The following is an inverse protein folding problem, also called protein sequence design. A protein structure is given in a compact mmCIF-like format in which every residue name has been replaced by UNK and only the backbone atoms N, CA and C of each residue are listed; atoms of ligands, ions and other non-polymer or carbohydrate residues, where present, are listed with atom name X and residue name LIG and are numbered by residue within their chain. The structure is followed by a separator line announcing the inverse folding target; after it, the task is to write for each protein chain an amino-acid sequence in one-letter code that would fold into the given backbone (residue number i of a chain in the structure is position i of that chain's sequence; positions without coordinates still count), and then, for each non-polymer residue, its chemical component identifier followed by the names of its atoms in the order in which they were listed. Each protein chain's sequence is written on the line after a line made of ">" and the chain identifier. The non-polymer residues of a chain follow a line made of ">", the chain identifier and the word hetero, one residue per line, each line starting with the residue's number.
data_IF_556695452062
#
_entry.id   IF_556695452062
#
_cell.length_a   1.000
_cell.length_b   1.000
_cell.length_c   1.000
_cell.angle_alpha   90.00
_cell.angle_beta   90.00
_cell.angle_gamma   90.00
#
_symmetry.space_group_name_H-M   'P 1'
#
loop_
_entity.id
_entity.type
_entity.pdbx_description
1 polymer ?
#
# COMPACT_ATOMS: atom_id res chain seq x y z
N UNK A 1 31.62 18.92 0.23
CA UNK A 1 31.24 17.35 0.43
C UNK A 1 30.27 17.03 1.08
N UNK A 2 29.96 17.64 2.17
CA UNK A 2 28.59 17.47 3.15
C UNK A 2 27.28 18.12 2.39
N UNK A 3 27.55 19.57 1.82
CA UNK A 3 26.28 19.79 0.93
C UNK A 3 25.82 18.89 -0.43
N UNK A 4 26.90 18.42 -0.93
CA UNK A 4 26.24 17.48 -2.12
C UNK A 4 25.95 16.14 -1.81
N UNK A 5 26.39 15.67 -0.80
CA UNK A 5 25.92 14.38 0.14
C UNK A 5 24.27 14.46 0.15
N UNK A 6 23.95 15.65 0.94
CA UNK A 6 23.17 16.11 1.01
C UNK A 6 21.92 16.26 0.09
N UNK A 7 22.49 16.62 -0.78
CA UNK A 7 21.21 16.80 -1.79
C UNK A 7 21.08 15.70 -2.59
N UNK A 8 22.23 14.69 -2.96
CA UNK A 8 21.84 13.80 -3.10
C UNK A 8 21.27 12.99 -2.73
N UNK A 9 21.37 12.52 -0.79
CA UNK A 9 19.70 12.25 -0.18
C UNK A 9 18.60 12.06 -0.82
N UNK A 10 18.65 13.85 -0.50
CA UNK A 10 17.00 14.57 -0.99
C UNK A 10 16.84 13.88 -2.22
N UNK A 11 17.73 13.67 -3.24
CA UNK A 11 16.80 13.26 -4.66
C UNK A 11 16.40 11.68 -4.90
N UNK A 12 16.48 10.94 -3.75
CA UNK A 12 16.00 9.62 -3.76
C UNK A 12 14.85 9.34 -2.48
N UNK A 13 15.11 10.26 -1.42
CA UNK A 13 14.12 10.75 -0.16
C UNK A 13 12.53 10.57 -0.34
N UNK A 14 11.32 10.15 0.52
CA UNK A 14 10.29 10.22 0.12
C UNK A 14 9.70 11.67 0.16
N UNK A 15 9.01 11.97 -0.85
CA UNK A 15 7.65 13.18 -0.74
C UNK A 15 7.40 13.15 1.07
N UNK A 16 7.08 13.97 1.62
CA UNK A 16 6.77 14.48 2.79
C UNK A 16 5.15 14.94 2.19
N UNK A 17 3.74 14.62 2.86
CA UNK A 17 2.58 15.41 2.25
C UNK A 17 2.31 16.33 3.68
N UNK A 18 2.79 15.80 5.20
CA UNK A 18 2.37 16.67 5.96
C UNK A 18 3.25 16.47 7.25
N UNK A 19 3.17 17.65 8.14
CA UNK A 19 3.33 17.81 9.40
C UNK A 19 2.11 17.67 10.14
N UNK A 20 2.19 17.02 10.90
CA UNK A 20 1.60 17.26 12.08
C UNK A 20 2.28 17.99 13.72
N UNK A 21 1.68 19.00 13.58
CA UNK A 21 1.87 20.26 14.61
C UNK A 21 0.82 20.69 15.44
N UNK A 22 1.00 20.68 16.62
CA UNK A 22 -0.07 21.07 17.21
C UNK A 22 -0.54 22.58 17.29
N UNK A 23 0.17 23.64 16.57
CA UNK A 23 -0.21 25.00 16.81
C UNK A 23 -0.83 25.00 14.78
N UNK A 24 -0.46 24.03 14.64
CA UNK A 24 -0.89 24.50 12.85
C UNK A 24 -1.34 23.08 12.43
N UNK A 25 -2.98 22.39 13.24
CA UNK A 25 -3.55 20.97 12.58
C UNK A 25 -3.78 21.08 11.17
N UNK A 26 -4.11 21.77 10.40
CA UNK A 26 -4.96 21.87 9.08
C UNK A 26 -3.94 22.05 7.88
N UNK A 27 -2.66 22.50 8.39
CA UNK A 27 -1.78 23.07 7.19
C UNK A 27 -0.75 21.31 6.41
N UNK A 28 -0.97 21.19 5.23
CA UNK A 28 0.38 20.68 4.03
C UNK A 28 1.34 20.90 4.17
N UNK A 29 2.42 20.13 3.77
CA UNK A 29 3.68 20.29 3.91
C UNK A 29 3.90 20.95 2.55
N UNK A 30 4.35 22.53 2.39
CA UNK A 30 4.44 23.27 1.01
C UNK A 30 6.44 23.07 0.68
N UNK A 31 5.65 22.55 -0.09
CA UNK A 31 6.77 21.97 -1.58
C UNK A 31 7.85 23.74 -1.59
N UNK A 32 9.23 23.96 -2.07
CA UNK A 32 9.59 24.81 -2.38
C UNK A 32 8.92 24.47 -4.05
N UNK A 33 9.40 25.98 -5.20
CA UNK A 33 8.94 25.68 -6.30
C UNK A 33 9.89 25.11 -7.16
N UNK A 34 11.25 24.32 -6.81
CA UNK A 34 11.84 23.82 -7.91
C UNK A 34 11.29 22.31 -7.24
N UNK A 35 11.24 22.07 -6.41
CA UNK A 35 10.60 20.69 -5.51
C UNK A 35 9.24 20.63 -6.31
N UNK A 36 8.28 21.57 -5.90
CA UNK A 36 7.02 21.39 -7.00
C UNK A 36 7.31 20.95 -8.33
N UNK A 37 8.07 21.74 -9.39
CA UNK A 37 8.34 21.57 -10.19
C UNK A 37 8.77 19.92 -10.92
N UNK A 38 9.88 19.57 -9.92
CA UNK A 38 10.64 18.52 -10.24
C UNK A 38 9.75 17.46 -9.58
N UNK A 39 8.75 17.33 -8.74
CA UNK A 39 7.55 16.65 -8.56
C UNK A 39 6.31 16.36 -9.50
N UNK A 40 6.01 17.59 -10.13
CA UNK A 40 4.95 17.43 -10.95
C UNK A 40 6.06 16.61 -12.60
N UNK A 41 6.92 16.99 -12.99
CA UNK A 41 7.50 16.57 -14.29
C UNK A 41 7.56 14.76 -14.16
N UNK A 42 8.00 14.11 -13.17
CA UNK A 42 8.47 12.77 -12.28
C UNK A 42 7.03 12.73 -12.69
N UNK A 43 6.28 12.87 -12.06
CA UNK A 43 4.92 12.42 -11.93
C UNK A 43 3.80 12.13 -13.06
N UNK A 44 3.90 13.11 -13.87
CA UNK A 44 3.73 13.23 -15.08
C UNK A 44 4.12 11.98 -16.23
N UNK A 45 5.59 11.87 -15.99
CA UNK A 45 6.25 11.15 -17.14
C UNK A 45 5.18 8.94 -16.48
N UNK A 46 5.39 9.64 -14.80
CA UNK A 46 4.93 8.25 -14.60
C UNK A 46 3.57 7.60 -14.80
N UNK A 47 2.72 9.04 -14.82
CA UNK A 47 0.99 8.82 -15.50
C UNK A 47 1.68 8.50 -16.80
N UNK A 48 2.25 9.22 -17.86
CA UNK A 48 2.41 8.64 -19.48
C UNK A 48 2.39 7.53 -19.54
N UNK A 49 4.36 6.55 -18.13
CA UNK A 49 4.10 5.46 -18.57
C UNK A 49 3.15 4.48 -17.78
N UNK A 50 2.29 4.36 -17.06
CA UNK A 50 1.14 4.05 -16.88
C UNK A 50 -0.32 3.44 -17.93
N UNK A 51 -0.13 4.24 -18.05
CA UNK A 51 -1.61 4.74 -19.55
C UNK A 51 -0.89 3.98 -20.64
N UNK A 52 0.94 4.56 -20.67
CA UNK A 52 0.90 3.45 -21.79
C UNK A 52 1.20 1.93 -22.34
N UNK A 53 1.43 1.66 -20.28
CA UNK A 53 1.28 -0.10 -20.71
C UNK A 53 -0.15 -0.61 -20.48
N UNK A 54 -0.76 0.05 -20.35
CA UNK A 54 -2.47 -0.22 -20.47
C UNK A 54 -2.64 0.27 -21.58
N UNK A 55 -2.69 1.12 -22.74
CA UNK A 55 -2.54 1.29 -23.97
C UNK A 55 -1.84 0.54 -25.01
N UNK A 56 -0.65 -0.37 -24.01
CA UNK A 56 0.40 -0.94 -25.01
C UNK A 56 0.05 -1.56 -26.23
N UNK A 57 -0.98 -2.76 -26.11
CA UNK A 57 -1.27 -3.91 -27.32
C UNK A 57 -1.63 -2.57 -28.63
N UNK A 58 -2.59 -1.31 -28.65
CA UNK A 58 -2.90 -0.82 -29.24
C UNK A 58 -1.31 0.08 -30.24
N UNK A 59 -0.47 0.79 -28.56
CA UNK A 59 0.46 1.79 -29.12
C UNK A 59 1.79 0.67 -29.63
N UNK A 60 1.97 -0.45 -29.56
CA UNK A 60 2.57 -1.77 -30.33
C UNK A 60 2.16 -1.95 -31.35
N UNK A 61 1.25 -2.20 -31.97
CA UNK A 61 0.56 -2.20 -33.42
C UNK A 61 0.05 -0.99 -33.96
N UNK A 62 0.52 0.57 -33.93
CA UNK A 62 1.05 1.59 -34.55
C UNK A 62 2.27 2.06 -34.47
N UNK A 63 2.99 1.77 -33.77
CA UNK A 63 4.81 1.46 -33.77
C UNK A 63 4.93 0.53 -35.11
N UNK A 64 4.65 -0.60 -35.19
CA UNK A 64 4.65 -1.68 -36.07
C UNK A 64 4.55 -1.19 -36.99
N UNK A 65 2.92 -0.99 -37.60
CA UNK A 65 2.11 -0.61 -38.72
C UNK A 65 3.17 0.74 -39.36
N UNK A 66 4.01 1.78 -38.46
CA UNK A 66 5.01 2.97 -38.94
C UNK A 66 6.04 2.69 -39.09
N UNK A 67 6.31 1.49 -38.54
CA UNK A 67 7.37 1.05 -39.10
C UNK A 67 8.96 1.38 -38.03
N UNK A 68 8.50 1.75 -36.62
CA UNK A 68 9.43 2.29 -35.83
C UNK A 68 10.17 1.39 -35.04
N UNK A 69 10.14 -0.28 -35.56
CA UNK A 69 11.56 -1.26 -35.37
C UNK A 69 11.96 -1.22 -36.62
N UNK A 70 12.48 -0.50 -37.91
CA UNK A 70 13.20 -0.36 -39.00
C UNK A 70 14.35 0.31 -38.41
N UNK A 71 15.63 0.32 -38.36
CA UNK A 71 17.09 0.80 -37.98
C UNK A 71 16.67 2.52 -37.68
N UNK A 72 16.11 3.01 -38.67
CA UNK A 72 16.27 4.92 -38.22
C UNK A 72 14.82 5.00 -37.42
N UNK A 73 14.07 4.24 -37.11
CA UNK A 73 12.79 3.99 -35.83
C UNK A 73 13.54 3.72 -34.67
N UNK A 74 14.59 2.87 -34.71
CA UNK A 74 15.00 2.94 -33.11
C UNK A 74 16.01 4.04 -32.94
N UNK A 75 16.52 4.65 -33.77
CA UNK A 75 17.38 5.96 -33.72
C UNK A 75 16.48 6.65 -33.27
N UNK A 76 15.51 7.08 -33.89
CA UNK A 76 14.58 8.02 -33.59
C UNK A 76 14.10 7.48 -31.98
N UNK A 77 13.53 6.46 -30.93
CA UNK A 77 13.28 5.90 -30.08
C UNK A 77 14.20 6.36 -29.06
N UNK A 78 15.34 5.93 -29.76
CA UNK A 78 16.36 6.23 -28.60
C UNK A 78 16.52 8.12 -28.07
N UNK A 79 16.89 8.63 -29.10
CA UNK A 79 16.74 10.19 -29.50
C UNK A 79 15.66 10.30 -28.31
N UNK A 80 14.43 9.96 -28.46
CA UNK A 80 13.21 10.22 -27.66
C UNK A 80 13.66 9.67 -26.24
N UNK A 81 14.07 8.58 -25.91
CA UNK A 81 13.83 8.20 -24.75
C UNK A 81 14.88 8.39 -23.80
N UNK A 82 16.07 9.24 -25.12
CA UNK A 82 17.30 9.91 -23.99
C UNK A 82 17.16 11.56 -23.81
N UNK A 83 16.17 12.18 -24.72
CA UNK A 83 15.68 13.62 -24.18
C UNK A 83 15.06 13.15 -22.35
N UNK A 84 13.90 11.82 -22.67
CA UNK A 84 12.88 11.80 -21.93
C UNK A 84 14.31 11.61 -20.37
N UNK A 85 14.97 10.60 -20.29
CA UNK A 85 15.95 10.62 -19.18
C UNK A 85 16.80 11.69 -18.72
N UNK A 86 17.43 12.32 -19.43
CA UNK A 86 17.66 13.82 -19.53
C UNK A 86 16.63 14.88 -18.84
N UNK A 87 15.52 14.75 -18.51
CA UNK A 87 14.67 15.80 -18.24
C UNK A 87 14.35 15.22 -17.00
N UNK A 88 14.27 13.74 -16.90
CA UNK A 88 13.59 13.41 -15.22
C UNK A 88 14.98 13.10 -14.23
N UNK A 89 16.47 13.39 -15.09
CA UNK A 89 17.92 13.35 -14.62
C UNK A 89 17.22 15.14 -13.87
N UNK A 90 17.10 15.86 -14.64
CA UNK A 90 17.66 17.08 -14.68
C UNK A 90 16.16 17.72 -13.46
N UNK A 91 15.03 16.93 -13.67
CA UNK A 91 14.18 16.89 -12.42
C UNK A 91 13.90 16.74 -11.25
N UNK A 92 15.20 15.09 -11.14
CA UNK A 92 15.15 14.44 -9.68
C UNK A 92 16.56 15.56 -9.06
N UNK A 93 17.60 16.25 -9.42
CA UNK A 93 18.23 16.94 -9.31
C UNK A 93 17.49 18.73 -8.94
N UNK A 94 16.80 19.08 -9.55
CA UNK A 94 15.97 20.29 -8.78
C UNK A 94 14.94 20.04 -7.99
N UNK A 95 14.39 18.31 -7.73
CA UNK A 95 13.69 18.24 -6.97
C UNK A 95 14.91 18.13 -5.21
N UNK A 96 15.85 17.49 -5.64
CA UNK A 96 17.19 17.29 -4.18
C UNK A 96 17.17 18.57 -4.26
N UNK A 97 17.78 19.44 -4.73
CA UNK A 97 18.25 21.13 -4.33
C UNK A 97 16.80 21.41 -3.79
N UNK A 98 15.81 21.52 -3.87
CA UNK A 98 14.35 22.28 -3.44
C UNK A 98 14.37 21.63 -1.98
N UNK A 99 14.27 20.10 -1.84
CA UNK A 99 14.29 19.51 -0.30
C UNK A 99 15.08 19.78 0.39
N UNK A 100 16.73 20.06 -0.30
CA UNK A 100 17.65 20.49 0.65
C UNK A 100 17.75 21.80 1.45
N UNK A 101 17.58 22.78 0.60
CA UNK A 101 17.03 24.01 1.05
C UNK A 101 15.84 24.42 2.19
N UNK A 102 14.93 23.45 2.33
CA UNK A 102 13.50 23.11 3.11
C UNK A 102 14.11 22.69 4.45
N UNK A 103 13.96 23.33 5.51
CA UNK A 103 14.37 23.43 6.85
C UNK A 103 13.20 22.01 7.08
N UNK A 104 11.59 22.09 7.18
CA UNK A 104 11.15 21.30 7.81
C UNK A 104 11.43 19.89 7.38
N UNK A 105 11.40 19.93 5.67
CA UNK A 105 12.13 18.47 5.28
C UNK A 105 13.39 18.12 5.50
N UNK A 106 14.46 18.58 6.32
CA UNK A 106 15.63 18.16 6.77
C UNK A 106 15.48 17.60 7.74
N UNK A 107 14.18 17.98 8.75
CA UNK A 107 14.27 17.71 10.04
C UNK A 107 13.06 16.80 9.64
N UNK A 108 12.17 16.43 8.83
CA UNK A 108 11.79 14.94 8.32
C UNK A 108 12.62 13.70 8.11
N UNK A 109 13.86 14.47 7.39
CA UNK A 109 14.66 13.40 6.78
C UNK A 109 15.75 12.53 8.25
N UNK A 110 15.89 13.50 8.84
CA UNK A 110 16.69 13.06 10.18
C UNK A 110 16.04 12.54 10.97
N UNK A 111 14.68 12.53 11.09
CA UNK A 111 13.63 11.18 11.80
C UNK A 111 13.37 10.44 11.17
N UNK A 112 13.84 9.92 9.94
CA UNK A 112 13.26 9.40 9.11
C UNK A 112 14.56 8.18 9.29
N UNK A 113 16.19 9.00 8.92
CA UNK A 113 16.86 8.00 8.70
C UNK A 113 17.05 7.53 10.12
N UNK A 114 16.59 8.33 11.41
CA UNK A 114 16.89 8.21 12.45
C UNK A 114 15.92 6.44 13.32
N UNK A 115 14.79 6.63 12.66
CA UNK A 115 13.85 5.45 12.61
C UNK A 115 14.77 4.55 11.84
N UNK A 116 14.87 4.76 10.61
CA UNK A 116 15.29 3.46 9.82
C UNK A 116 16.43 2.88 10.38
N UNK A 117 17.51 3.35 11.37
CA UNK A 117 19.02 3.23 12.12
C UNK A 117 18.72 2.27 13.17
N UNK A 118 17.31 3.02 14.15
CA UNK A 118 16.72 2.21 15.22
C UNK A 118 15.51 2.49 15.37
N UNK A 119 14.78 1.59 15.33
CA UNK A 119 13.12 1.95 15.29
C UNK A 119 12.87 1.52 16.92
N UNK A 120 12.36 2.60 17.58
CA UNK A 120 12.41 2.46 18.85
C UNK A 120 10.85 3.76 19.09
N UNK A 121 10.69 3.31 20.71
CA UNK A 121 9.52 3.98 21.06
C UNK A 121 9.09 5.86 20.57
N UNK A 122 10.34 6.36 20.88
CA UNK A 122 11.35 7.73 20.50
C UNK A 122 11.40 8.39 19.15
N UNK A 123 12.15 7.59 18.54
CA UNK A 123 11.85 7.30 16.98
C UNK A 123 10.84 7.10 15.78
N UNK A 124 9.77 6.30 16.59
CA UNK A 124 8.39 6.31 16.35
C UNK A 124 7.67 7.23 16.57
N UNK A 125 7.57 7.66 18.08
CA UNK A 125 6.64 8.89 18.25
C UNK A 125 6.96 10.45 17.14
N UNK A 126 8.96 10.55 17.02
CA UNK A 126 9.09 11.55 16.28
C UNK A 126 8.85 11.25 14.81
N UNK A 127 8.61 10.62 14.37
CA UNK A 127 8.54 9.79 12.78
C UNK A 127 6.53 10.29 12.76
N UNK A 128 5.75 9.57 13.74
CA UNK A 128 4.61 9.94 13.57
C UNK A 128 4.19 11.20 13.45
N UNK A 129 4.98 12.23 13.77
CA UNK A 129 4.73 14.13 13.04
C UNK A 129 4.54 14.14 12.12
N UNK A 130 5.18 13.24 10.77
CA UNK A 130 5.28 13.12 9.89
C UNK A 130 4.03 12.35 8.66
N UNK A 131 3.42 13.11 7.69
CA UNK A 131 3.15 12.00 6.83
C UNK A 131 3.57 11.69 5.79
N UNK A 132 4.26 11.11 4.52
CA UNK A 132 5.15 10.96 4.03
C UNK A 132 4.19 9.42 2.85
N UNK A 133 5.07 9.31 1.99
CA UNK A 133 5.26 7.90 1.10
C UNK A 133 5.37 6.93 1.39
N UNK A 134 4.61 6.13 1.99
CA UNK A 134 5.09 4.42 2.54
C UNK A 134 5.50 3.70 1.95
N UNK A 135 6.55 4.28 0.91
CA UNK A 135 7.89 2.84 0.83
C UNK A 135 8.92 3.14 1.68
N UNK A 136 9.03 4.39 2.13
CA UNK A 136 10.58 4.64 3.15
C UNK A 136 9.67 4.55 4.32
N UNK A 137 8.25 3.91 5.08
CA UNK A 137 8.00 3.75 6.26
C UNK A 137 8.81 2.81 6.71
N UNK A 138 9.53 2.61 7.73
CA UNK A 138 10.08 1.32 8.47
C UNK A 138 9.05 0.10 8.60
N UNK A 139 9.72 -1.23 8.60
CA UNK A 139 8.78 -2.24 8.85
C UNK A 139 8.72 -2.19 10.22
N UNK A 140 7.58 -2.52 10.91
CA UNK A 140 7.63 -2.48 12.59
C UNK A 140 7.07 -3.75 12.88
N UNK A 141 6.93 -4.51 12.16
CA UNK A 141 6.59 -5.85 12.55
C UNK A 141 6.65 -6.33 11.20
N UNK A 142 6.94 -8.29 11.41
CA UNK A 142 7.36 -9.03 10.40
C UNK A 142 6.59 -10.40 10.66
N UNK A 143 6.70 -11.06 9.59
CA UNK A 143 5.92 -12.59 9.99
C UNK A 143 7.06 -13.76 10.61
N UNK A 144 8.13 -12.99 10.63
CA UNK A 144 9.49 -13.60 11.12
C UNK A 144 9.83 -13.36 12.85
N UNK A 145 8.70 -12.56 13.02
CA UNK A 145 9.08 -11.48 14.63
C UNK A 145 8.39 -12.63 15.13
N UNK A 146 7.20 -13.52 15.15
CA UNK A 146 7.16 -14.80 15.98
C UNK A 146 7.67 -15.68 16.03
N UNK A 147 9.01 -16.17 16.72
CA UNK A 147 9.90 -17.36 16.44
C UNK A 147 8.85 -18.69 16.49
N UNK A 148 9.42 -18.98 15.67
CA UNK A 148 8.95 -20.88 15.87
C UNK A 148 7.66 -21.40 15.33
N UNK A 149 6.75 -20.47 15.03
CA UNK A 149 5.13 -20.78 14.66
C UNK A 149 5.61 -21.71 13.17
N UNK A 150 6.06 -22.68 12.80
CA UNK A 150 6.09 -23.90 11.92
C UNK A 150 5.05 -24.53 11.80
N UNK A 151 4.36 -24.64 13.15
CA UNK A 151 3.47 -25.56 13.55
C UNK A 151 1.88 -25.16 13.16
N UNK A 152 1.79 -23.49 13.23
CA UNK A 152 0.44 -23.61 12.48
C UNK A 152 -0.02 -23.72 10.98
N UNK A 153 -0.32 -25.00 11.42
CA UNK A 153 -1.07 -25.72 9.95
C UNK A 153 -2.06 -24.70 9.96
N UNK A 154 -1.73 -24.06 8.46
CA UNK A 154 -2.88 -23.32 7.46
C UNK A 154 -3.89 -24.23 7.42
N UNK A 155 -5.26 -23.82 7.66
CA UNK A 155 -6.43 -24.32 7.10
C UNK A 155 -6.70 -23.62 5.38
N UNK A 156 -6.78 -24.55 4.63
CA UNK A 156 -6.96 -24.08 3.52
C UNK A 156 -8.08 -25.19 3.36
N UNK A 157 -9.21 -24.57 2.47
CA UNK A 157 -10.62 -25.35 2.24
C UNK A 157 -10.20 -26.02 0.58
N UNK A 158 -10.14 -27.84 0.65
CA UNK A 158 -10.04 -28.40 -0.14
C UNK A 158 -10.05 -27.97 -1.73
N UNK A 159 -9.68 -27.77 -2.03
CA UNK A 159 -9.80 -27.87 -3.80
C UNK A 159 -10.60 -28.42 -4.12
N UNK A 160 -11.73 -28.40 -4.82
CA UNK A 160 -12.39 -29.83 -5.32
C UNK A 160 -11.67 -30.57 -6.47
N UNK A 161 -11.25 -31.78 -5.75
CA UNK A 161 -10.42 -32.17 -6.98
C UNK A 161 -11.18 -32.32 -8.79
N UNK A 162 -10.45 -31.99 -9.51
CA UNK A 162 -10.80 -31.99 -11.17
C UNK A 162 -11.22 -33.26 -10.92
N UNK A 163 -12.32 -33.68 -11.01
CA UNK A 163 -12.42 -34.65 -11.93
C UNK A 163 -12.52 -34.14 -13.20
N UNK A 164 -11.96 -34.50 -14.33
CA UNK A 164 -11.24 -34.37 -15.62
C UNK A 164 -10.91 -35.41 -16.01
N UNK A 165 -10.86 -35.78 -17.22
CA UNK A 165 -10.06 -36.72 -17.96
C UNK A 165 -8.99 -36.76 -18.62
N UNK A 166 -8.39 -37.09 -18.62
CA UNK A 166 -6.75 -36.61 -19.60
C UNK A 166 -6.89 -35.67 -21.02
N UNK A 167 -8.43 -36.45 -21.53
CA UNK A 167 -8.66 -35.66 -23.38
C UNK A 167 -9.23 -34.15 -22.73
N UNK A 168 -10.26 -34.31 -21.72
CA UNK A 168 -10.75 -32.86 -21.19
C UNK A 168 -9.91 -31.93 -20.38
N UNK A 169 -8.60 -32.28 -19.79
CA UNK A 169 -7.77 -31.76 -19.66
C UNK A 169 -7.10 -30.70 -20.92
N UNK A 170 -6.74 -31.75 -21.74
CA UNK A 170 -5.99 -31.54 -22.96
C UNK A 170 -7.09 -30.03 -23.88
N UNK A 171 -8.24 -30.53 -24.16
CA UNK A 171 -8.88 -29.65 -24.77
C UNK A 171 -8.89 -28.35 -24.28
N UNK A 172 -9.32 -28.46 -22.89
CA UNK A 172 -9.38 -27.44 -21.66
C UNK A 172 -8.17 -26.19 -21.77
N UNK A 173 -6.96 -27.09 -22.38
CA UNK A 173 -5.48 -25.98 -22.12
C UNK A 173 -5.70 -24.59 -22.79
N UNK A 174 -6.19 -24.75 -23.84
CA UNK A 174 -6.08 -23.44 -24.45
C UNK A 174 -7.37 -22.31 -23.85
N UNK A 175 -8.72 -22.93 -23.02
CA UNK A 175 -9.65 -22.19 -22.37
C UNK A 175 -8.47 -22.18 -21.15
N UNK A 176 -7.66 -22.47 -20.35
CA UNK A 176 -7.00 -22.04 -19.05
C UNK A 176 -5.70 -21.02 -19.36
N UNK A 177 -5.24 -21.33 -21.07
CA UNK A 177 -4.09 -20.42 -20.70
C UNK A 177 -4.78 -19.32 -21.06
N UNK A 178 -5.86 -19.02 -21.65
CA UNK A 178 -6.57 -17.30 -22.18
C UNK A 178 -7.10 -16.81 -20.20
N UNK A 179 -8.07 -18.37 -19.87
CA UNK A 179 -8.46 -17.42 -18.53
C UNK A 179 -7.10 -17.37 -17.55
N UNK A 180 -6.12 -17.64 -18.15
CA UNK A 180 -4.86 -17.32 -16.69
C UNK A 180 -4.23 -16.12 -17.33
N UNK A 181 -4.15 -16.17 -19.05
CA UNK A 181 -4.04 -14.17 -19.27
C UNK A 181 -4.34 -13.73 -18.67
N UNK A 182 -6.26 -13.82 -19.07
CA UNK A 182 -7.28 -12.59 -18.65
C UNK A 182 -7.08 -12.21 -17.30
N UNK A 183 -7.16 -13.62 -16.68
CA UNK A 183 -6.72 -13.18 -14.56
C UNK A 183 -5.78 -12.11 -14.56
N UNK A 184 -4.82 -12.11 -14.96
CA UNK A 184 -3.72 -11.69 -14.81
C UNK A 184 -2.88 -10.94 -15.45
N UNK A 185 -3.95 -10.05 -16.78
CA UNK A 185 -3.51 -8.94 -17.11
C UNK A 185 -4.88 -7.87 -16.78
N UNK A 186 -6.43 -8.04 -17.12
CA UNK A 186 -7.32 -6.96 -16.86
C UNK A 186 -8.31 -7.72 -15.55
N UNK A 187 -8.53 -9.30 -15.96
CA UNK A 187 -9.47 -9.51 -14.64
C UNK A 187 -9.24 -9.27 -13.05
N UNK A 188 -8.12 -9.46 -13.03
CA UNK A 188 -8.17 -9.20 -11.50
C UNK A 188 -7.91 -7.87 -11.02
N UNK A 189 -7.68 -6.55 -12.19
CA UNK A 189 -7.72 -5.54 -12.19
C UNK A 189 -9.21 -4.87 -12.23
N UNK A 190 -9.84 -5.63 -12.55
CA UNK A 190 -11.76 -5.68 -13.07
C UNK A 190 -12.36 -5.99 -11.38
N UNK A 191 -11.84 -7.13 -10.98
CA UNK A 191 -12.33 -7.20 -9.74
C UNK A 191 -12.21 -6.16 -8.36
N UNK A 192 -10.86 -6.27 -8.75
CA UNK A 192 -10.27 -4.95 -7.64
C UNK A 192 -9.63 -3.59 -8.21
N UNK A 193 -10.61 -2.99 -8.53
CA UNK A 193 -10.61 -1.68 -9.03
C UNK A 193 -9.51 -0.95 -8.38
N UNK A 194 -9.16 -0.90 -7.21
CA UNK A 194 -8.63 -0.51 -6.47
C UNK A 194 -7.32 -0.33 -6.31
N UNK A 195 -6.40 -1.64 -6.87
CA UNK A 195 -4.89 -1.76 -7.49
C UNK A 195 -4.57 -1.59 -8.48
N UNK A 196 -5.53 -0.54 -9.31
CA UNK A 196 -5.29 0.15 -10.48
C UNK A 196 -4.98 1.57 -10.01
N UNK A 197 -3.49 1.74 -10.78
CA UNK A 197 -2.21 2.84 -10.28
C UNK A 197 -3.32 4.55 -10.31
N UNK A 198 -4.07 4.17 -11.84
CA UNK A 198 -4.73 5.83 -12.23
C UNK A 198 -5.82 5.74 -11.60
N UNK A 199 -6.14 4.69 -10.75
CA UNK A 199 -7.59 4.83 -9.77
C UNK A 199 -6.87 5.56 -8.50
N UNK A 200 -5.77 4.58 -7.87
CA UNK A 200 -5.31 5.11 -6.80
C UNK A 200 -4.39 6.56 -6.71
N UNK A 201 -4.26 6.91 -7.95
CA UNK A 201 -3.79 8.37 -8.29
C UNK A 201 -4.78 9.32 -8.04
N UNK A 202 -6.33 8.91 -8.77
CA UNK A 202 -7.05 9.89 -8.54
C UNK A 202 -7.70 10.25 -7.21
N UNK A 203 -7.72 8.90 -6.54
CA UNK A 203 -8.12 8.89 -4.81
C UNK A 203 -7.32 9.36 -4.13
N UNK A 204 -5.85 9.00 -4.01
CA UNK A 204 -4.83 9.82 -3.27
C UNK A 204 -4.91 10.78 -2.44
N UNK A 205 -6.08 12.39 -3.10
CA UNK A 205 -5.82 13.18 -2.38
C UNK A 205 -7.15 12.97 -0.99
N UNK A 206 -7.67 12.28 -1.55
CA UNK A 206 -9.15 11.80 -0.37
C UNK A 206 -8.51 11.08 0.52
N UNK A 207 -7.90 10.12 0.25
CA UNK A 207 -6.75 8.72 1.26
C UNK A 207 -6.20 9.77 1.86
N UNK A 208 -5.36 10.68 1.30
CA UNK A 208 -4.45 11.69 2.23
C UNK A 208 -5.56 12.40 3.64
N UNK A 209 -6.44 12.66 2.74
CA UNK A 209 -7.39 13.43 3.98
C UNK A 209 -7.73 12.44 4.39
N UNK A 210 -8.28 11.37 3.85
CA UNK A 210 -9.58 10.31 5.33
C UNK A 210 -7.88 10.04 6.75
N UNK A 211 -6.73 10.04 6.04
CA UNK A 211 -5.91 9.43 6.97
C UNK A 211 -5.92 10.32 7.41
N UNK A 212 -5.04 11.66 7.46
CA UNK A 212 -4.87 13.09 8.87
C UNK A 212 -6.13 13.01 9.27
N UNK A 213 -7.32 13.14 9.05
CA UNK A 213 -8.72 12.60 9.70
C UNK A 213 -8.48 11.92 11.16
N UNK A 214 -8.15 10.36 10.81
CA UNK A 214 -8.24 9.42 11.71
C UNK A 214 -7.10 10.06 12.52
N UNK A 215 -5.61 10.66 12.40
CA UNK A 215 -4.26 10.94 12.88
C UNK A 215 -4.58 11.86 13.90
N UNK A 216 -5.73 12.83 13.65
CA UNK A 216 -5.87 14.07 14.20
C UNK A 216 -7.14 13.94 15.14
N UNK A 217 -8.09 13.46 15.14
CA UNK A 217 -9.17 13.18 14.92
C UNK A 217 -9.34 11.99 16.20
N UNK A 218 -8.97 10.75 15.90
CA UNK A 218 -8.77 9.90 16.58
C UNK A 218 -7.74 9.28 17.25
N UNK A 219 -6.66 9.91 16.72
CA UNK A 219 -5.05 9.79 17.29
C UNK A 219 -4.39 8.56 16.54
N UNK A 220 -4.84 8.33 15.70
CA UNK A 220 -4.40 6.81 14.90
C UNK A 220 -2.99 6.57 14.83
N UNK A 221 -2.70 5.49 14.97
CA UNK A 221 -1.35 4.86 14.57
C UNK A 221 -0.96 4.17 13.18
N UNK A 222 -0.23 4.86 12.77
CA UNK A 222 0.17 4.20 11.22
C UNK A 222 1.08 3.10 11.69
N UNK A 223 1.12 1.98 10.75
CA UNK A 223 2.24 0.89 10.72
C UNK A 223 2.37 -0.15 9.22
N UNK A 224 3.50 -0.07 9.22
CA UNK A 224 3.75 -1.01 8.34
C UNK A 224 4.02 -2.49 8.53
N UNK A 225 3.16 -3.46 7.91
CA UNK A 225 3.69 -5.24 8.24
C UNK A 225 4.31 -5.79 7.01
N UNK A 226 5.20 -6.76 7.48
CA UNK A 226 5.39 -7.58 6.37
C UNK A 226 4.98 -8.78 6.22
N UNK A 227 4.57 -9.23 5.42
CA UNK A 227 4.34 -11.04 4.79
C UNK A 227 4.95 -11.55 4.93
N UNK A 228 5.07 -13.17 4.45
CA UNK A 228 5.86 -13.75 4.35
C UNK A 228 6.31 -13.99 2.73
N UNK A 229 5.40 -13.53 1.45
CA UNK A 229 5.49 -13.81 0.64
C UNK A 229 6.23 -12.33 0.06
N UNK A 230 6.67 -11.02 0.67
CA UNK A 230 7.66 -9.77 0.67
C UNK A 230 6.71 -8.57 0.48
N UNK A 231 5.75 -8.84 0.24
CA UNK A 231 4.64 -7.45 0.69
C UNK A 231 4.40 -7.17 1.99
N UNK A 232 4.39 -5.70 1.66
CA UNK A 232 4.26 -4.45 2.95
C UNK A 232 2.42 -4.45 2.84
N UNK A 233 2.20 -4.52 4.15
CA UNK A 233 0.83 -4.10 4.09
C UNK A 233 0.30 -2.79 4.62
N UNK A 234 -0.19 -1.67 3.94
CA UNK A 234 -0.04 -0.62 4.98
C UNK A 234 -2.12 -0.40 5.81
N UNK A 235 -1.41 -0.27 7.24
CA UNK A 235 -2.22 -0.30 8.58
C UNK A 235 -2.64 0.84 9.04
N UNK A 236 -3.81 0.77 9.91
CA UNK A 236 -3.85 1.74 10.91
C UNK A 236 -4.67 1.49 11.88
N UNK A 237 -4.02 1.92 13.50
CA UNK A 237 -4.85 1.25 14.24
C UNK A 237 -5.57 2.35 15.31
N UNK A 238 -6.40 2.39 15.88
CA UNK A 238 -6.98 3.62 16.64
C UNK A 238 -7.20 2.69 17.74
N UNK A 239 -6.66 2.98 19.15
CA UNK A 239 -6.73 2.49 20.11
C UNK A 239 -8.08 3.32 21.02
N UNK A 240 -9.00 2.41 21.58
CA UNK A 240 -10.02 2.80 22.42
C UNK A 240 -10.14 2.36 23.42
N UNK A 241 -9.16 1.10 23.85
CA UNK A 241 -9.16 0.71 25.33
C UNK A 241 -8.70 1.72 26.44
N UNK A 242 -9.67 1.84 27.84
CA UNK A 242 -9.59 3.30 28.86
C UNK A 242 -10.35 4.20 28.29
N UNK A 243 -11.03 4.14 26.92
CA UNK A 243 -11.56 5.31 26.38
C UNK A 243 -12.90 5.13 26.23
N UNK A 244 -13.49 3.79 26.03
CA UNK A 244 -15.05 4.02 25.77
C UNK A 244 -15.39 2.54 25.92
N UNK A 245 -16.30 2.22 26.71
CA UNK A 245 -16.52 0.69 27.16
C UNK A 245 -16.68 -0.09 26.10
N UNK A 246 -16.58 -0.26 24.82
CA UNK A 246 -16.38 -1.41 23.65
C UNK A 246 -14.80 -1.27 23.14
N UNK A 247 -13.90 -0.48 23.46
CA UNK A 247 -12.35 -0.16 23.56
C UNK A 247 -11.82 -1.60 23.71
N UNK A 248 -12.15 -2.49 24.89
CA UNK A 248 -11.52 -3.53 24.95
C UNK A 248 -11.30 -4.41 23.55
N UNK A 249 -12.72 -4.29 22.74
CA UNK A 249 -12.91 -5.45 22.00
C UNK A 249 -12.16 -4.63 20.67
N UNK A 250 -11.07 -5.38 19.68
CA UNK A 250 -10.48 -4.81 18.51
C UNK A 250 -11.64 -5.03 17.19
N UNK A 251 -11.86 -4.28 16.34
CA UNK A 251 -12.31 -4.83 15.05
C UNK A 251 -11.80 -4.43 13.90
N UNK A 252 -10.94 -5.60 13.61
CA UNK A 252 -10.04 -5.46 12.22
C UNK A 252 -11.20 -5.12 10.85
N UNK A 253 -10.93 -4.18 10.45
CA UNK A 253 -11.90 -3.82 9.09
C UNK A 253 -11.38 -4.36 7.89
N UNK A 254 -11.90 -4.99 6.81
CA UNK A 254 -11.03 -5.44 5.82
C UNK A 254 -12.08 -5.14 4.62
N UNK A 255 -11.74 -4.02 3.60
CA UNK A 255 -11.98 -2.96 3.26
C UNK A 255 -12.92 -4.05 1.41
N UNK A 256 -13.77 -3.53 0.60
CA UNK A 256 -14.34 -3.77 -0.47
C UNK A 256 -13.47 -3.68 -1.53
N UNK A 257 -14.15 -4.40 -2.58
CA UNK A 257 -12.84 -3.80 -4.23
C UNK A 257 -12.46 -2.61 -4.43
N UNK A 258 -13.21 -1.51 -3.96
CA UNK A 258 -12.59 0.15 -4.19
C UNK A 258 -12.33 0.64 -2.97
N UNK A 259 -12.15 -0.22 -1.68
CA UNK A 259 -12.67 0.76 -0.51
C UNK A 259 -11.05 0.28 0.11
N UNK A 260 -10.73 1.51 0.75
CA UNK A 260 -9.96 1.76 1.59
C UNK A 260 -9.87 2.05 2.87
N UNK A 261 -8.61 1.86 4.02
CA UNK A 261 -9.14 1.63 5.20
C UNK A 261 -9.64 3.62 5.61
N UNK A 262 -9.04 4.21 5.05
CA UNK A 262 -8.61 5.89 4.86
C UNK A 262 -10.28 6.31 4.94
N UNK A 263 -10.47 5.95 4.65
CA UNK A 263 -12.06 6.47 4.15
C UNK A 263 -13.09 5.15 4.13
N UNK A 264 -13.07 3.95 4.38
CA UNK A 264 -14.00 2.87 4.12
C UNK A 264 -14.65 2.89 6.07
N UNK A 265 -14.90 1.57 5.77
CA UNK A 265 -16.12 0.55 6.78
C UNK A 265 -15.42 1.14 8.80
N UNK A 266 -13.67 1.29 8.54
CA UNK A 266 -13.50 1.94 9.83
C UNK A 266 -14.01 2.67 10.76
N UNK A 267 -14.92 4.01 9.97
CA UNK A 267 -16.09 4.79 10.46
C UNK A 267 -16.77 4.18 11.71
N UNK A 268 -17.82 2.99 11.32
CA UNK A 268 -18.66 2.52 11.51
C UNK A 268 -18.61 1.86 13.15
N UNK A 269 -17.43 1.04 12.88
CA UNK A 269 -16.97 0.50 14.39
C UNK A 269 -16.69 1.33 15.24
N UNK A 270 -15.72 2.83 14.89
CA UNK A 270 -15.28 3.84 15.15
C UNK A 270 -16.75 4.08 15.90
N UNK A 271 -17.25 4.92 15.42
CA UNK A 271 -18.43 5.34 16.06
C UNK A 271 -18.91 4.58 17.28
N UNK A 272 -19.23 3.61 16.80
CA UNK A 272 -19.52 2.34 18.19
C UNK A 272 -18.67 2.40 19.09
N UNK A 273 -17.90 3.03 18.80
CA UNK A 273 -16.59 2.94 20.40
C UNK A 273 -15.41 1.82 20.37
N UNK A 274 -15.38 1.23 19.56
CA UNK A 274 -14.03 -0.01 19.29
C UNK A 274 -13.44 0.34 18.72
N UNK A 275 -12.24 0.12 19.70
CA UNK A 275 -10.28 -0.61 19.33
C UNK A 275 -10.75 -0.74 17.67
N UNK A 276 -10.38 0.01 16.46
CA UNK A 276 -10.23 -0.66 15.61
C UNK A 276 -8.65 -0.37 14.42
N UNK A 277 -8.52 -1.96 13.67
CA UNK A 277 -7.62 -2.38 12.97
C UNK A 277 -7.84 -1.98 11.25
N UNK A 278 -7.66 -1.30 10.64
CA UNK A 278 -8.12 -1.11 9.17
C UNK A 278 -6.77 -1.08 8.22
N UNK A 279 -6.64 -1.96 7.57
CA UNK A 279 -5.58 -2.80 6.41
C UNK A 279 -6.08 -2.03 5.45
N UNK A 280 -4.98 -1.89 4.08
CA UNK A 280 -5.31 -1.85 2.76
C UNK A 280 -4.87 -3.34 2.36
N UNK A 281 -5.56 -4.16 1.48
CA UNK A 281 -5.80 -4.75 0.50
C UNK A 281 -4.22 -4.86 -0.14
N UNK A 282 -3.49 -5.84 -0.63
CA UNK A 282 -2.05 -5.86 -1.57
C UNK A 282 -2.43 -5.03 -2.98
N UNK A 283 -1.63 -4.03 -2.92
CA UNK A 283 -1.64 -3.41 -4.13
C UNK A 283 -2.53 -2.16 -4.24
N UNK A 284 -2.97 -1.81 -3.04
CA UNK A 284 -4.20 -0.56 -2.47
C UNK A 284 -3.42 0.54 -1.34
N UNK A 285 -3.38 1.34 -1.96
CA UNK A 285 -2.74 2.70 -1.06
C UNK A 285 -1.24 2.41 -0.85
N UNK A 286 -1.06 2.37 0.04
CA UNK A 286 0.41 2.24 0.88
C UNK A 286 0.72 0.99 -0.09
N UNK A 287 -0.01 -0.40 0.24
CA UNK A 287 0.01 -1.63 0.28
C UNK A 287 0.93 -2.14 -0.73
N UNK A 288 1.77 -3.05 -0.90
CA UNK A 288 2.57 -3.49 -2.04
C UNK A 288 1.53 -4.55 -2.29
N UNK A 289 2.10 -5.24 -4.15
CA UNK A 289 2.09 -6.55 -4.67
C UNK A 289 0.49 -6.39 -4.99
N UNK A 290 -0.29 -7.14 -5.36
CA UNK A 290 -1.46 -7.32 -6.01
C UNK A 290 -2.13 -8.15 -5.35
N UNK A 291 -3.87 -8.35 -5.11
CA UNK A 291 -4.67 -8.99 -4.54
C UNK A 291 -5.40 -10.26 -4.87
N UNK A 292 -4.05 -10.94 -5.44
CA UNK A 292 -4.22 -12.49 -5.66
C UNK A 292 -4.67 -13.02 -4.69
N UNK A 293 -5.61 -14.46 -4.37
CA UNK A 293 -6.04 -14.90 -3.50
C UNK A 293 -4.83 -15.44 -2.32
N UNK A 294 -3.41 -16.01 -2.96
CA UNK A 294 -2.59 -16.01 -1.68
C UNK A 294 -1.83 -14.66 -0.94
N UNK A 295 -1.96 -13.94 -1.74
CA UNK A 295 -1.38 -12.49 -1.48
C UNK A 295 -2.50 -11.52 0.18
N UNK A 296 -3.62 -12.26 -0.07
CA UNK A 296 -4.57 -11.56 0.58
C UNK A 296 -4.53 -12.13 2.01
N UNK A 297 -4.71 -13.90 1.59
CA UNK A 297 -4.68 -14.65 3.03
C UNK A 297 -3.24 -14.04 3.56
N UNK A 298 -1.76 -13.94 2.63
CA UNK A 298 -0.72 -13.52 3.71
C UNK A 298 -0.86 -12.25 4.34
N UNK A 299 -1.69 -11.26 3.66
CA UNK A 299 -1.74 -9.55 4.23
C UNK A 299 -2.86 -10.41 5.37
N UNK A 300 -4.21 -10.43 5.68
CA UNK A 300 -4.83 -11.06 6.83
C UNK A 300 -3.96 -11.27 7.49
N UNK A 301 -3.40 -12.45 7.18
CA UNK A 301 -2.75 -13.64 8.62
C UNK A 301 -1.84 -12.83 9.20
N UNK A 302 -0.91 -11.49 8.55
CA UNK A 302 -0.34 -10.76 9.88
C UNK A 302 -0.48 -9.70 10.19
N UNK A 303 -1.70 -9.30 9.53
CA UNK A 303 -2.47 -8.26 10.25
C UNK A 303 -3.19 -8.68 11.74
N UNK A 304 -3.67 -10.20 11.31
CA UNK A 304 -3.77 -10.92 12.65
C UNK A 304 -3.11 -11.61 13.62
N UNK A 305 -2.16 -11.26 13.36
CA UNK A 305 -0.61 -11.61 13.88
C UNK A 305 0.12 -10.41 14.65
N UNK A 306 0.25 -9.48 13.83
CA UNK A 306 -0.16 -7.86 14.34
C UNK A 306 -0.89 -7.45 15.64
N UNK A 307 -2.00 -7.96 15.55
CA UNK A 307 -3.13 -7.65 16.81
C UNK A 307 -2.73 -8.49 17.77
N UNK A 308 -2.73 -9.43 18.01
CA UNK A 308 -2.10 -10.74 18.59
C UNK A 308 -1.14 -10.36 19.44
N UNK A 309 0.00 -10.19 18.91
CA UNK A 309 1.15 -10.60 19.19
C UNK A 309 2.13 -9.12 19.70
N UNK A 310 1.57 -8.08 18.82
CA UNK A 310 2.21 -6.29 19.35
C UNK A 310 1.15 -5.78 19.78
N UNK A 311 -0.01 -5.87 19.43
CA UNK A 311 -1.14 -4.67 20.17
C UNK A 311 -1.67 -5.49 21.45
N UNK A 312 -1.37 -6.77 21.34
CA UNK A 312 -2.04 -7.50 22.75
C UNK A 312 -3.67 -7.59 23.05
N UNK A 313 -4.17 -7.74 21.57
CA UNK A 313 -5.54 -8.43 21.91
C UNK A 313 -5.71 -9.73 21.86
N UNK A 314 -6.48 -10.66 22.44
CA UNK A 314 -6.94 -11.75 22.69
C UNK A 314 -7.69 -12.22 21.77
N UNK A 315 -7.65 -13.18 20.94
CA UNK A 315 -8.52 -13.48 19.80
C UNK A 315 -9.65 -13.50 20.37
N UNK A 316 -10.59 -13.92 21.94
CA UNK A 316 -11.68 -13.82 21.76
C UNK A 316 -12.48 -12.47 21.57
N UNK A 317 -11.43 -11.39 21.95
CA UNK A 317 -11.65 -9.89 21.85
C UNK A 317 -11.11 -9.64 20.80
N UNK A 318 -10.92 -10.22 19.44
CA UNK A 318 -11.43 -9.83 18.12
C UNK A 318 -12.54 -10.07 17.51
N UNK A 319 -13.20 -9.00 16.95
CA UNK A 319 -14.25 -9.06 16.04
C UNK A 319 -13.56 -8.95 14.58
N UNK A 320 -14.09 -9.46 13.29
CA UNK A 320 -13.38 -9.45 12.11
C UNK A 320 -14.78 -9.06 10.97
N UNK A 321 -14.71 -7.56 10.03
CA UNK A 321 -15.46 -7.31 9.68
C UNK A 321 -15.27 -6.87 8.21
N UNK A 322 -15.62 -7.41 7.24
CA UNK A 322 -15.70 -7.99 6.38
C UNK A 322 -16.42 -6.68 5.29
N UNK A 323 -16.36 -5.85 4.19
CA UNK A 323 -17.16 -5.40 3.43
C UNK A 323 -17.08 -6.23 2.26
N UNK A 324 -17.87 -6.87 1.48
CA UNK A 324 -18.30 -7.42 -0.01
C UNK A 324 -17.12 -7.93 -0.20
N UNK A 325 -16.20 -8.17 -1.15
CA UNK A 325 -14.99 -8.98 -1.36
C UNK A 325 -13.81 -9.25 -0.08
N UNK A 326 -14.02 -8.16 0.92
CA UNK A 326 -13.27 -8.14 1.97
C UNK A 326 -13.77 -9.67 2.82
N UNK A 327 -14.96 -9.77 2.55
CA UNK A 327 -15.50 -11.51 3.47
C UNK A 327 -14.49 -12.44 3.01
N UNK A 328 -13.52 -12.40 2.12
CA UNK A 328 -12.73 -13.72 1.58
C UNK A 328 -12.08 -13.44 2.50
N UNK A 329 -11.02 -12.33 2.79
CA UNK A 329 -9.96 -12.62 3.89
C UNK A 329 -10.38 -12.82 5.41
N UNK A 330 -11.33 -12.01 5.22
CA UNK A 330 -12.18 -12.16 7.14
C UNK A 330 -12.62 -13.45 7.53
N UNK A 331 -13.66 -14.35 5.98
CA UNK A 331 -13.64 -15.75 6.78
C UNK A 331 -12.94 -16.46 6.75
N UNK A 332 -11.85 -16.37 6.11
CA UNK A 332 -10.58 -17.23 6.14
C UNK A 332 -9.81 -17.47 7.41
N UNK A 333 -9.68 -16.05 7.92
CA UNK A 333 -8.79 -15.52 9.05
C UNK A 333 -9.73 -16.35 10.48
N UNK A 334 -11.23 -16.17 10.19
CA UNK A 334 -12.39 -16.84 11.61
C UNK A 334 -11.67 -18.36 11.23
N UNK A 335 -11.52 -19.15 10.32
CA UNK A 335 -11.13 -20.39 9.85
C UNK A 335 -10.45 -20.52 10.83
N UNK A 336 -8.54 -19.62 10.52
CA UNK A 336 -7.85 -20.20 10.86
C UNK A 336 -6.98 -19.40 12.28
N UNK A 337 -8.45 -18.95 13.05
CA UNK A 337 -8.24 -18.23 14.08
C UNK A 337 -9.99 -18.36 15.15
N UNK A 338 -9.95 -19.65 15.16
CA UNK A 338 -11.30 -20.22 15.58
C UNK A 338 -11.94 -19.28 17.03
N UNK A 339 -10.80 -18.77 17.38
CA UNK A 339 -11.29 -17.96 19.25
C UNK A 339 -11.69 -17.05 19.23
N UNK A 340 -12.07 -16.21 17.67
CA UNK A 340 -12.25 -14.76 17.55
C UNK A 340 -13.74 -14.63 17.67
N UNK A 341 -13.88 -13.67 18.22
CA UNK A 341 -14.96 -12.94 18.83
C UNK A 341 -16.36 -12.89 17.94
N UNK A 342 -16.53 -12.79 16.58
CA UNK A 342 -16.72 -13.51 15.74
C UNK A 342 -16.62 -12.72 14.21
N UNK A 343 -17.67 -12.79 13.36
CA UNK A 343 -17.16 -11.95 12.30
C UNK A 343 -18.54 -11.70 11.38
N UNK A 344 -18.40 -10.70 10.91
CA UNK A 344 -19.96 -10.05 10.26
C UNK A 344 -19.24 -9.56 8.86
N UNK A 345 -20.09 -10.17 7.54
CA UNK A 345 -19.70 -9.91 6.57
C UNK A 345 -20.94 -9.56 5.68
N UNK A 346 -20.94 -8.38 5.08
CA UNK A 346 -21.73 -7.17 4.43
C UNK A 346 -21.77 -7.19 3.05
#
# INVERSE_FOLDING_TARGET
>A
MAAVKLIWQCMFSPRLHKVYDDRRPDVLYEAGHLEKWGDQVIHSLFIMWNVGLYTSPILATVLYRRGYFVFDGIVTIAKFLTGIGLILAASYCLRGIGRANNHAYITFLNSLTAAKKELNKDTKKALSRYDFEFYAWPVEFKWSDIEGDETKHRLYVDRPSPRRTAVEWLFALPCQVVSCLVAHTFGLRLVYPGCISVLQYVMSPILLQGRIKLVSENQAERFKLWTRDGNQVDTMFVDRRDKHANGSTLVICSEGNAGFYEIGIMVTPLEAGYSVLGWNHPGFGGSTGMPYPDQELNAIDIVMQFAIHRLKFQPENILLFGWSIGGYPSSWAAMNYPDVKGVVCV
#
